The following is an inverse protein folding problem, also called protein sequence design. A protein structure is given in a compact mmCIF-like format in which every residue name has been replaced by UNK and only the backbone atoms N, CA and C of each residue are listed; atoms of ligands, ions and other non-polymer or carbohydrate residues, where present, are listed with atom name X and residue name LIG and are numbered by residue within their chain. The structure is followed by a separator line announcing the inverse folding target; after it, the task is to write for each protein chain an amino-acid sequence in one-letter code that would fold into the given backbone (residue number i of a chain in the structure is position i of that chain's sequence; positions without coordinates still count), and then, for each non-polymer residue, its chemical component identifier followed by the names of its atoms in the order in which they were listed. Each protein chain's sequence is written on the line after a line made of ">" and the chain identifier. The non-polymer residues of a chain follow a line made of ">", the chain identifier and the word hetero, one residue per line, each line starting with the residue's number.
data_IF_543713678207
#
_entry.id   IF_543713678207
#
_cell.length_a   1.000
_cell.length_b   1.000
_cell.length_c   1.000
_cell.angle_alpha   90.00
_cell.angle_beta   90.00
_cell.angle_gamma   90.00
#
_symmetry.space_group_name_H-M   'P 1'
#
loop_
_entity.id
_entity.type
_entity.pdbx_description
1 polymer ?
#
# COMPACT_ATOMS: atom_id res chain seq x y z
N UNK A 1 -12.40 26.71 10.49
CA UNK A 1 -11.15 26.64 9.18
C UNK A 1 -11.61 25.74 8.17
N UNK A 2 -11.58 26.00 6.95
CA UNK A 2 -12.00 25.37 5.37
C UNK A 2 -10.70 23.92 5.32
N UNK A 3 -11.28 22.77 4.87
CA UNK A 3 -10.70 21.86 4.56
C UNK A 3 -10.31 21.85 3.58
N UNK A 4 -8.80 21.48 3.27
CA UNK A 4 -8.47 21.21 1.96
C UNK A 4 -9.48 19.96 1.30
N UNK A 5 -9.59 20.00 -0.25
CA UNK A 5 -10.47 18.40 -0.75
C UNK A 5 -9.34 17.80 -1.40
N UNK A 6 -8.34 17.84 -0.82
CA UNK A 6 -7.13 16.81 -1.36
C UNK A 6 -6.16 16.18 -0.26
N UNK A 7 -6.92 15.27 0.57
CA UNK A 7 -5.95 14.46 1.27
C UNK A 7 -4.86 13.85 1.02
N UNK A 8 -3.61 13.74 1.03
CA UNK A 8 -2.08 13.06 0.69
C UNK A 8 -1.90 12.38 2.01
N UNK A 9 -2.28 12.27 3.56
CA UNK A 9 -1.62 12.16 4.57
C UNK A 9 -2.33 10.79 4.96
N UNK A 10 -1.97 9.72 4.53
CA UNK A 10 -2.80 8.51 5.30
C UNK A 10 -3.31 7.59 4.35
N UNK A 11 -4.18 6.60 4.51
CA UNK A 11 -5.19 6.06 3.52
C UNK A 11 -6.45 6.87 3.80
N UNK A 12 -6.61 7.11 2.50
CA UNK A 12 -8.19 7.56 2.20
C UNK A 12 -9.43 7.44 3.04
N UNK A 13 -10.57 8.01 3.15
CA UNK A 13 -11.52 7.17 3.75
C UNK A 13 -12.43 6.72 2.03
N UNK A 14 -13.28 5.61 1.99
CA UNK A 14 -13.89 5.08 1.49
C UNK A 14 -14.72 5.96 0.08
N UNK A 15 -15.12 7.00 0.60
CA UNK A 15 -15.62 8.22 -0.05
C UNK A 15 -14.76 9.08 -0.68
N UNK A 16 -13.56 9.21 -0.03
CA UNK A 16 -12.42 9.97 -0.46
C UNK A 16 -11.78 9.48 -1.82
N UNK A 17 -12.07 7.84 -2.35
CA UNK A 17 -11.20 7.50 -3.36
C UNK A 17 -11.34 7.74 -5.03
N UNK A 18 -11.07 8.81 -5.77
CA UNK A 18 -11.41 8.50 -6.80
C UNK A 18 -10.38 7.92 -7.96
N UNK A 19 -10.81 7.94 -9.30
CA UNK A 19 -9.95 7.56 -10.24
C UNK A 19 -9.74 6.55 -10.20
N UNK A 20 -10.25 5.49 -9.65
CA UNK A 20 -10.04 3.83 -9.38
C UNK A 20 -11.18 3.38 -9.47
N UNK A 21 -12.31 3.89 -9.87
CA UNK A 21 -13.77 3.03 -10.05
C UNK A 21 -13.63 1.62 -10.97
N UNK A 22 -13.33 1.35 -11.58
CA UNK A 22 -12.88 -0.14 -12.23
C UNK A 22 -12.25 -0.88 -11.33
N UNK A 23 -11.06 -0.39 -11.04
CA UNK A 23 -10.30 -1.29 -10.10
C UNK A 23 -11.04 -1.62 -8.65
N UNK A 24 -11.69 -0.51 -8.61
CA UNK A 24 -13.10 -0.94 -7.25
C UNK A 24 -13.93 -1.93 -7.56
N UNK A 25 -14.77 -1.80 -8.56
CA UNK A 25 -15.81 -3.29 -9.12
C UNK A 25 -15.14 -4.41 -9.22
N UNK A 26 -14.03 -4.25 -10.20
CA UNK A 26 -13.24 -5.53 -9.92
C UNK A 26 -13.02 -6.16 -8.86
N UNK A 27 -12.48 -5.78 -7.73
CA UNK A 27 -12.40 -5.91 -6.75
C UNK A 27 -13.40 -6.39 -5.71
N UNK A 28 -14.46 -5.68 -5.84
CA UNK A 28 -15.79 -5.61 -5.36
C UNK A 28 -16.25 -7.50 -6.04
N UNK A 29 -16.00 -7.13 -7.49
CA UNK A 29 -16.57 -8.41 -7.87
C UNK A 29 -16.07 -9.90 -7.53
N UNK A 30 -14.21 -9.65 -7.63
CA UNK A 30 -13.76 -10.90 -7.04
C UNK A 30 -13.56 -11.22 -5.08
N UNK A 31 -13.54 -10.50 -4.54
CA UNK A 31 -13.89 -10.26 -2.87
C UNK A 31 -15.36 -11.22 -2.73
N UNK A 32 -16.41 -10.67 -3.45
CA UNK A 32 -17.98 -11.09 -2.81
C UNK A 32 -17.84 -12.61 -3.67
N UNK A 33 -17.17 -12.52 -4.85
CA UNK A 33 -17.30 -13.69 -6.03
C UNK A 33 -16.35 -14.95 -4.92
N UNK A 34 -15.68 -14.02 -3.59
CA UNK A 34 -14.82 -15.45 -2.80
C UNK A 34 -13.04 -15.42 -3.65
N UNK A 35 -13.11 -15.08 -4.43
CA UNK A 35 -11.78 -14.99 -5.16
C UNK A 35 -10.58 -14.39 -4.62
N UNK A 36 -9.68 -15.67 -4.14
CA UNK A 36 -8.38 -14.60 -3.51
C UNK A 36 -7.86 -13.76 -4.34
N UNK A 37 -7.66 -12.82 -4.06
CA UNK A 37 -6.72 -10.73 -4.71
C UNK A 37 -5.49 -11.15 -4.04
N UNK A 38 -4.37 -10.98 -4.99
CA UNK A 38 -3.02 -10.40 -4.61
C UNK A 38 -2.97 -9.07 -5.37
N UNK A 39 -3.26 -7.79 -4.76
CA UNK A 39 -3.65 -6.46 -4.81
C UNK A 39 -1.57 -6.07 -4.80
N UNK A 40 -1.03 -5.71 -5.92
CA UNK A 40 0.55 -5.13 -5.75
C UNK A 40 1.01 -3.38 -6.43
N UNK A 41 1.21 -3.15 -5.78
CA UNK A 41 1.51 -1.65 -6.27
C UNK A 41 2.58 -0.99 -5.53
N UNK A 42 3.58 -0.33 -6.02
CA UNK A 42 4.66 1.01 -5.57
C UNK A 42 3.42 1.54 -4.10
N UNK A 43 4.57 1.90 -2.67
CA UNK A 43 4.02 2.70 -1.85
C UNK A 43 3.30 3.93 -2.37
N UNK A 44 2.21 4.31 -1.26
CA UNK A 44 1.47 5.49 -1.78
C UNK A 44 0.65 5.53 -2.92
N UNK A 45 0.65 4.58 -3.73
CA UNK A 45 -0.24 4.64 -5.09
C UNK A 45 -1.78 3.85 -4.58
N UNK A 46 -2.15 3.82 -3.52
CA UNK A 46 -3.87 3.96 -2.93
C UNK A 46 -3.79 2.34 -3.10
N UNK A 47 -3.52 1.49 -2.62
CA UNK A 47 -3.58 0.42 -2.35
C UNK A 47 -4.90 -0.07 -1.47
N UNK A 48 -4.35 0.41 -0.01
CA UNK A 48 -5.11 0.46 1.55
C UNK A 48 -6.04 1.01 1.25
N UNK A 49 -6.27 2.60 0.56
CA UNK A 49 -7.17 3.39 0.34
C UNK A 49 -8.51 2.58 -0.39
N UNK A 50 -7.80 1.64 -1.81
CA UNK A 50 -8.97 1.18 -2.72
C UNK A 50 -9.18 -0.03 -2.21
N UNK A 51 -8.92 -0.50 -0.84
CA UNK A 51 -9.13 -1.79 -0.15
C UNK A 51 -10.32 -1.33 0.51
N UNK A 52 -9.82 -0.42 1.18
CA UNK A 52 -11.07 0.56 1.84
C UNK A 52 -12.58 0.53 0.83
N UNK A 53 -11.98 1.47 0.08
CA UNK A 53 -13.42 1.48 -1.32
C UNK A 53 -14.26 0.06 -1.89
N UNK A 54 -13.43 -0.51 -1.70
CA UNK A 54 -13.69 -2.03 -2.57
C UNK A 54 -14.74 -2.78 -1.23
N UNK A 55 -14.32 -2.74 0.25
CA UNK A 55 -14.92 -3.16 1.11
C UNK A 55 -15.75 -2.68 1.30
N UNK A 56 -16.10 -1.14 1.54
CA UNK A 56 -17.28 -0.49 2.09
C UNK A 56 -18.37 -0.89 0.83
N UNK A 57 -18.07 -0.43 -0.49
CA UNK A 57 -19.12 -0.83 -1.54
C UNK A 57 -19.60 -1.89 -1.43
N UNK A 58 -18.83 -3.16 -1.12
CA UNK A 58 -19.11 -4.30 -0.65
C UNK A 58 -20.34 -4.84 0.49
N UNK A 59 -20.00 -4.03 1.19
CA UNK A 59 -20.79 -3.86 2.43
C UNK A 59 -22.04 -3.41 2.41
N UNK A 60 -22.17 -2.18 1.16
CA UNK A 60 -23.54 -1.79 0.76
C UNK A 60 -24.40 -2.43 0.29
N UNK A 61 -23.76 -3.90 -0.61
CA UNK A 61 -24.35 -5.07 -0.97
C UNK A 61 -25.32 -5.79 -0.56
N UNK A 62 -23.96 -6.62 0.71
CA UNK A 62 -24.56 -7.52 1.69
C UNK A 62 -23.81 -7.16 2.88
N UNK A 63 -24.04 -7.07 4.11
CA UNK A 63 -23.76 -6.97 5.15
C UNK A 63 -22.54 -7.57 5.24
N UNK A 64 -20.89 -7.25 5.58
CA UNK A 64 -20.23 -7.91 5.12
C UNK A 64 -19.10 -7.42 6.46
N UNK A 65 -18.42 -8.53 7.20
CA UNK A 65 -17.58 -8.14 8.51
C UNK A 65 -16.32 -8.05 7.63
N UNK A 66 -15.23 -6.84 7.91
CA UNK A 66 -14.26 -6.77 7.71
C UNK A 66 -12.63 -6.96 8.58
N UNK A 67 -12.28 -8.03 8.32
CA UNK A 67 -10.73 -8.13 9.48
C UNK A 67 -9.26 -7.52 8.85
N UNK A 68 -9.05 -6.20 9.35
CA UNK A 68 -8.00 -5.87 8.34
C UNK A 68 -6.58 -6.03 9.15
N UNK A 69 -5.82 -6.94 8.72
CA UNK A 69 -4.43 -7.55 9.47
C UNK A 69 -3.39 -6.67 8.67
N UNK A 70 -2.60 -5.85 9.12
CA UNK A 70 -1.53 -5.44 9.00
C UNK A 70 -0.10 -6.41 9.34
N UNK A 71 0.75 -6.39 8.34
CA UNK A 71 1.87 -7.08 8.72
C UNK A 71 3.38 -5.98 8.23
N UNK A 72 3.20 -4.85 8.13
CA UNK A 72 3.77 -3.99 7.93
C UNK A 72 4.89 -4.59 9.21
N UNK A 73 6.04 -4.67 8.69
CA UNK A 73 7.40 -4.78 9.57
C UNK A 73 7.68 -5.98 10.90
N UNK A 74 6.53 -7.18 9.96
CA UNK A 74 6.20 -8.08 10.93
C UNK A 74 7.75 -8.83 11.33
N UNK A 75 7.73 -9.27 12.61
CA UNK A 75 8.87 -9.37 13.25
C UNK A 75 9.15 -10.90 13.91
N UNK A 76 7.90 -11.70 14.39
CA UNK A 76 7.91 -12.90 14.83
C UNK A 76 6.45 -13.54 15.09
N UNK A 77 6.41 -15.31 14.92
CA UNK A 77 5.48 -15.65 14.97
C UNK A 77 4.53 -15.04 16.49
N UNK A 78 4.87 -14.28 17.64
CA UNK A 78 4.31 -13.77 18.46
C UNK A 78 3.48 -12.14 18.03
N UNK A 79 4.74 -12.08 17.32
CA UNK A 79 3.85 -10.63 16.60
C UNK A 79 2.75 -11.16 15.98
N UNK A 80 2.68 -11.88 15.14
CA UNK A 80 1.78 -12.24 14.52
C UNK A 80 0.29 -12.47 15.25
N UNK A 81 0.37 -13.26 15.96
CA UNK A 81 -0.69 -13.58 17.01
C UNK A 81 -1.40 -12.74 17.44
N UNK A 82 -0.17 -11.37 18.09
CA UNK A 82 -0.74 -10.57 18.59
C UNK A 82 -1.17 -9.20 17.61
N UNK A 83 -0.91 -9.17 16.22
CA UNK A 83 -1.71 -8.29 15.37
C UNK A 83 -2.99 -8.93 14.96
N UNK A 84 -3.20 -10.79 14.85
CA UNK A 84 -4.39 -11.21 14.36
C UNK A 84 -5.21 -11.24 15.45
N UNK A 85 -4.69 -11.01 16.78
CA UNK A 85 -5.62 -11.01 18.04
C UNK A 85 -6.64 -9.99 17.96
N UNK A 86 -5.58 -8.53 17.73
CA UNK A 86 -5.67 -6.96 17.37
C UNK A 86 -7.03 -6.97 16.40
N UNK A 87 -6.69 -7.76 15.33
CA UNK A 87 -7.64 -7.31 14.78
C UNK A 87 -8.97 -8.08 13.92
N UNK A 88 -8.78 -9.08 14.96
CA UNK A 88 -10.36 -10.01 15.26
C UNK A 88 -11.13 -9.41 16.51
N UNK A 89 -10.28 -8.22 17.09
CA UNK A 89 -10.73 -7.90 18.24
C UNK A 89 -11.40 -6.54 18.12
N UNK A 90 -11.15 -5.78 16.56
CA UNK A 90 -12.08 -4.85 16.23
C UNK A 90 -12.84 -4.88 15.36
N UNK A 91 -13.70 -6.46 15.28
CA UNK A 91 -14.70 -6.75 14.58
C UNK A 91 -15.83 -6.45 15.67
N UNK A 92 -17.20 -6.20 14.71
CA UNK A 92 -18.36 -5.93 15.67
C UNK A 92 -19.83 -6.94 15.61
N UNK A 93 -20.75 -6.71 16.09
CA UNK A 93 -22.19 -6.85 16.24
C UNK A 93 -22.05 -8.56 16.24
N UNK A 94 -23.08 -9.23 15.00
CA UNK A 94 -22.93 -10.69 15.67
C UNK A 94 -21.98 -11.72 15.16
N UNK A 95 -20.75 -11.26 14.37
CA UNK A 95 -19.79 -11.59 14.10
C UNK A 95 -18.99 -11.59 15.43
N UNK A 96 -18.68 -10.48 15.96
CA UNK A 96 -18.18 -10.67 17.00
C UNK A 96 -18.57 -11.70 18.62
N UNK A 97 -19.72 -11.23 18.63
CA UNK A 97 -20.39 -12.64 19.30
C UNK A 97 -20.03 -13.99 19.05
N UNK A 98 -20.34 -13.80 18.03
CA UNK A 98 -20.15 -15.62 17.16
C UNK A 98 -18.71 -16.01 17.49
N UNK A 99 -17.35 -15.23 17.32
CA UNK A 99 -15.99 -15.30 17.44
C UNK A 99 -16.06 -15.38 18.83
N UNK A 100 -16.26 -14.82 19.81
CA UNK A 100 -16.01 -15.41 21.34
C UNK A 100 -16.65 -16.25 22.19
N UNK A 101 -17.42 -17.21 21.44
CA UNK A 101 -18.19 -18.37 21.36
C UNK A 101 -17.28 -19.14 21.05
N UNK A 102 -16.79 -19.10 19.94
CA UNK A 102 -15.93 -20.47 19.49
C UNK A 102 -14.88 -20.07 20.15
N UNK A 103 -14.02 -18.88 20.33
CA UNK A 103 -12.82 -18.66 21.20
C UNK A 103 -12.91 -19.19 22.61
N UNK A 104 -13.78 -18.65 23.27
CA UNK A 104 -14.50 -19.16 24.42
C UNK A 104 -14.50 -20.83 24.76
N UNK A 105 -14.96 -21.74 23.58
CA UNK A 105 -15.11 -22.88 23.47
C UNK A 105 -13.29 -23.63 23.12
N UNK A 106 -12.56 -22.99 22.68
CA UNK A 106 -11.26 -23.64 22.41
C UNK A 106 -9.88 -22.53 23.53
N UNK A 107 -10.92 -22.29 24.57
CA UNK A 107 -10.05 -21.38 25.94
C UNK A 107 -9.56 -20.05 25.05
N UNK A 108 -9.81 -19.39 24.37
CA UNK A 108 -9.05 -18.44 23.98
C UNK A 108 -10.05 -17.12 24.19
N UNK A 109 -9.56 -16.13 24.64
CA UNK A 109 -9.90 -14.88 24.97
C UNK A 109 -9.21 -13.56 23.86
N UNK A 110 -10.04 -13.27 22.94
CA UNK A 110 -9.84 -12.36 21.89
C UNK A 110 -9.53 -11.00 22.89
N UNK A 111 -8.50 -10.56 22.52
CA UNK A 111 -8.54 -9.04 22.66
C UNK A 111 -7.35 -8.61 24.26
N UNK A 112 -7.09 -9.97 24.73
CA UNK A 112 -6.17 -10.09 25.79
C UNK A 112 -5.32 -10.94 25.63
N UNK A 113 -4.65 -11.46 24.50
CA UNK A 113 -3.75 -12.23 23.62
C UNK A 113 -2.09 -11.67 23.87
N UNK A 114 -2.16 -10.27 23.73
CA UNK A 114 -1.33 -9.69 23.90
C UNK A 114 -0.89 -9.27 25.34
N UNK A 115 -1.75 -9.14 26.02
CA UNK A 115 -1.22 -9.15 27.70
C UNK A 115 -1.01 -10.51 28.14
N UNK A 116 -1.15 -12.10 27.58
CA UNK A 116 -1.28 -13.48 27.63
C UNK A 116 0.09 -13.73 27.31
N UNK A 117 0.75 -13.29 26.30
CA UNK A 117 1.82 -13.35 25.76
C UNK A 117 2.90 -12.49 26.28
N UNK A 118 2.42 -11.15 27.22
CA UNK A 118 3.57 -10.31 27.63
C UNK A 118 4.20 -11.03 29.71
N UNK A 119 2.77 -11.62 29.89
CA UNK A 119 2.83 -12.12 30.94
C UNK A 119 3.80 -13.49 31.19
N UNK A 120 4.01 -13.79 30.48
CA UNK A 120 4.45 -15.17 30.72
C UNK A 120 5.69 -15.42 29.86
N UNK A 121 6.89 -14.79 29.96
CA UNK A 121 8.50 -15.04 29.72
C UNK A 121 8.73 -16.60 29.86
N UNK A 122 8.15 -17.12 31.10
CA UNK A 122 8.51 -18.52 31.04
C UNK A 122 7.46 -19.99 31.33
N UNK A 123 6.59 -19.52 31.47
CA UNK A 123 5.35 -19.98 30.62
C UNK A 123 3.89 -19.83 30.41
N UNK A 124 3.93 -19.00 29.33
CA UNK A 124 2.80 -18.45 29.05
C UNK A 124 2.65 -19.05 27.28
N UNK A 125 1.48 -19.33 26.95
CA UNK A 125 1.03 -19.85 25.51
C UNK A 125 1.87 -19.97 24.82
N UNK A 126 1.60 -20.82 23.98
CA UNK A 126 2.55 -21.04 22.77
C UNK A 126 2.31 -20.11 21.29
N UNK A 127 3.20 -18.79 21.21
CA UNK A 127 2.92 -18.39 20.00
C UNK A 127 1.91 -19.16 18.83
N UNK A 128 2.45 -20.23 18.46
CA UNK A 128 1.91 -20.94 17.32
C UNK A 128 0.82 -21.70 17.25
N UNK A 129 0.59 -22.53 18.68
CA UNK A 129 -0.77 -22.45 18.97
C UNK A 129 -1.63 -21.72 19.12
N UNK A 130 -1.27 -20.10 19.74
CA UNK A 130 -2.48 -19.46 19.90
C UNK A 130 -2.66 -19.00 18.41
N UNK A 131 -2.08 -18.65 17.36
CA UNK A 131 -2.36 -18.49 16.01
C UNK A 131 -3.09 -19.39 15.64
N UNK A 132 -2.84 -21.01 15.49
CA UNK A 132 -4.00 -21.71 15.07
C UNK A 132 -4.87 -21.43 15.38
N UNK A 133 -5.00 -21.48 17.25
CA UNK A 133 -6.66 -21.24 17.71
C UNK A 133 -7.45 -20.10 16.88
N UNK A 134 -6.53 -18.94 16.78
CA UNK A 134 -7.08 -17.90 16.77
C UNK A 134 -7.54 -17.87 14.96
N UNK A 135 -7.12 -18.53 14.07
CA UNK A 135 -7.42 -18.90 12.84
C UNK A 135 -8.51 -20.10 12.64
N UNK A 136 -8.15 -21.00 13.51
CA UNK A 136 -9.76 -21.65 13.83
C UNK A 136 -10.76 -21.08 13.75
N UNK A 137 -10.86 -19.85 14.96
CA UNK A 137 -11.84 -19.34 15.44
C UNK A 137 -12.35 -18.39 14.75
N UNK A 138 -11.43 -17.84 13.88
CA UNK A 138 -11.99 -16.80 12.61
C UNK A 138 -12.32 -18.21 11.26
N UNK A 139 -12.09 -18.98 10.97
CA UNK A 139 -12.64 -20.01 9.75
C UNK A 139 -13.89 -20.19 10.60
N UNK A 140 -14.13 -20.98 11.56
CA UNK A 140 -15.57 -21.56 11.79
C UNK A 140 -16.73 -20.14 11.57
N UNK A 141 -16.22 -19.00 12.28
CA UNK A 141 -16.85 -17.82 11.99
C UNK A 141 -17.36 -17.41 10.73
N UNK A 142 -16.69 -17.49 10.08
CA UNK A 142 -17.00 -17.16 8.63
C UNK A 142 -17.81 -18.34 7.87
N UNK A 143 -17.92 -19.38 8.20
CA UNK A 143 -19.03 -20.56 7.57
C UNK A 143 -20.19 -19.49 7.50
N UNK A 144 -20.93 -18.37 8.82
CA UNK A 144 -22.16 -18.06 9.30
C UNK A 144 -22.43 -17.11 8.68
N UNK A 145 -21.00 -16.70 8.67
CA UNK A 145 -21.20 -14.42 8.37
C UNK A 145 -20.23 -14.04 7.11
N UNK A 146 -20.92 -13.30 5.99
CA UNK A 146 -20.17 -12.89 4.92
C UNK A 146 -19.04 -11.58 5.50
N UNK A 147 -17.88 -12.64 5.07
CA UNK A 147 -16.20 -12.46 5.80
C UNK A 147 -15.46 -11.79 4.53
N UNK A 148 -14.77 -10.32 4.52
CA UNK A 148 -13.91 -9.98 4.45
C UNK A 148 -12.51 -9.96 4.79
N UNK A 149 -11.42 -11.03 4.58
CA UNK A 149 -9.85 -11.05 5.28
C UNK A 149 -8.86 -9.94 4.62
N UNK A 150 -8.38 -9.08 4.64
CA UNK A 150 -7.38 -8.08 3.96
C UNK A 150 -6.40 -8.15 4.83
N UNK A 151 -5.17 -9.07 4.16
CA UNK A 151 -4.19 -8.98 4.51
C UNK A 151 -2.96 -8.07 4.22
N UNK A 152 -2.83 -6.77 4.49
CA UNK A 152 -2.23 -5.61 4.51
C UNK A 152 -0.49 -6.22 4.41
N UNK A 153 0.42 -5.55 3.50
CA UNK A 153 2.01 -5.54 3.61
C UNK A 153 2.33 -7.54 4.06
N UNK A 154 1.78 -8.30 2.88
CA UNK A 154 2.20 -9.60 3.01
C UNK A 154 3.49 -10.14 2.76
N UNK A 155 3.91 -9.59 1.64
CA UNK A 155 5.68 -9.54 1.54
C UNK A 155 6.47 -9.54 3.19
N UNK A 156 5.91 -8.83 3.91
CA UNK A 156 6.60 -8.42 5.12
C UNK A 156 6.79 -9.67 6.31
N UNK A 157 6.20 -10.63 6.08
CA UNK A 157 5.85 -11.89 6.76
C UNK A 157 6.85 -12.91 6.03
N UNK A 158 7.72 -12.94 4.80
CA UNK A 158 8.32 -14.01 4.18
C UNK A 158 9.48 -13.74 5.07
N UNK A 159 9.88 -15.17 5.23
CA UNK A 159 11.18 -15.47 6.48
C UNK A 159 10.67 -15.22 7.71
N UNK A 160 9.23 -14.98 7.80
CA UNK A 160 9.01 -14.97 9.58
C UNK A 160 8.70 -16.06 10.17
N UNK A 161 9.27 -16.76 10.62
CA UNK A 161 9.14 -18.59 10.89
C UNK A 161 8.54 -19.01 9.95
N UNK A 162 7.11 -19.91 10.61
CA UNK A 162 6.26 -20.40 9.68
C UNK A 162 5.17 -19.34 9.55
N UNK A 163 4.78 -18.17 9.74
CA UNK A 163 3.75 -17.78 9.65
C UNK A 163 2.86 -17.75 8.42
N UNK A 164 3.53 -17.88 7.13
CA UNK A 164 2.79 -18.32 5.81
C UNK A 164 2.29 -19.44 5.71
N UNK A 165 2.74 -20.57 5.89
CA UNK A 165 3.05 -21.20 5.95
C UNK A 165 1.33 -22.20 6.99
N UNK A 166 1.18 -21.48 8.34
CA UNK A 166 0.02 -21.77 9.13
C UNK A 166 -0.68 -21.36 8.59
N UNK A 167 -0.84 -19.96 7.80
CA UNK A 167 -1.90 -19.08 7.24
C UNK A 167 -2.38 -19.96 6.25
N UNK A 168 -1.55 -19.84 5.57
CA UNK A 168 -2.01 -21.27 4.28
C UNK A 168 -2.99 -22.29 4.47
N UNK A 169 -2.46 -22.85 5.43
CA UNK A 169 -2.84 -24.19 5.45
C UNK A 169 -4.39 -24.06 6.74
N UNK A 170 -4.44 -22.70 7.34
CA UNK A 170 -6.24 -22.26 7.82
C UNK A 170 -7.37 -21.77 6.35
N UNK A 171 -5.99 -21.39 5.62
CA UNK A 171 -6.95 -20.38 4.47
C UNK A 171 -7.42 -21.07 3.68
N UNK A 172 -6.06 -22.42 3.34
CA UNK A 172 -6.81 -22.96 2.79
C UNK A 172 -9.04 -23.85 2.58
N UNK A 173 -8.82 -24.32 3.56
CA UNK A 173 -9.86 -24.73 3.77
C UNK A 173 -11.19 -23.61 3.60
N UNK A 174 -10.86 -22.48 3.96
CA UNK A 174 -11.84 -21.55 4.36
C UNK A 174 -12.12 -20.12 2.83
N UNK A 175 -11.61 -20.65 1.83
CA UNK A 175 -11.42 -19.93 0.29
C UNK A 175 -12.87 -19.64 -0.27
N UNK A 176 -13.42 -20.57 0.31
CA UNK A 176 -14.74 -20.48 -0.23
C UNK A 176 -15.86 -19.73 0.74
N UNK A 177 -15.63 -19.48 1.60
CA UNK A 177 -16.49 -18.72 2.73
C UNK A 177 -15.99 -17.40 3.16
N UNK A 178 -15.17 -17.17 2.77
CA UNK A 178 -14.80 -15.80 2.49
C UNK A 178 -13.75 -14.74 0.99
N UNK A 179 -14.01 -13.54 1.30
CA UNK A 179 -13.28 -12.90 0.76
C UNK A 179 -11.95 -12.68 0.96
N UNK A 180 -10.70 -12.87 0.11
CA UNK A 180 -9.42 -12.68 1.10
C UNK A 180 -8.92 -11.81 -0.27
N UNK A 181 -8.16 -10.76 0.64
CA UNK A 181 -7.19 -9.82 -0.34
C UNK A 181 -5.75 -10.04 0.33
N UNK A 182 -4.65 -10.32 -0.21
CA UNK A 182 -3.35 -9.88 0.03
C UNK A 182 -2.70 -8.52 -0.77
N UNK A 183 -2.54 -7.69 0.11
CA UNK A 183 -2.03 -6.46 -0.60
C UNK A 183 -0.42 -6.28 -0.13
N UNK A 184 0.44 -5.91 -1.00
CA UNK A 184 1.63 -5.89 -0.59
C UNK A 184 2.70 -4.34 -1.76
N UNK A 185 3.55 -4.09 -0.97
CA UNK A 185 4.35 -2.99 -1.71
C UNK A 185 5.66 -3.22 -2.64
N UNK A 186 6.05 -4.70 -2.28
CA UNK A 186 7.32 -5.06 -2.71
C UNK A 186 6.67 -6.14 -3.92
N UNK A 187 6.73 -5.44 -5.37
CA UNK A 187 6.20 -5.84 -6.66
C UNK A 187 6.91 -7.41 -6.85
N UNK A 188 8.23 -7.61 -6.63
CA UNK A 188 9.02 -9.14 -6.68
C UNK A 188 9.04 -10.00 -5.53
N UNK A 189 8.54 -9.87 -4.91
CA UNK A 189 8.06 -10.28 -3.45
C UNK A 189 7.17 -10.96 -3.36
N UNK A 190 6.10 -10.21 -3.71
CA UNK A 190 4.54 -10.36 -4.20
C UNK A 190 4.59 -11.06 -5.62
N UNK A 191 5.83 -11.47 -6.44
CA UNK A 191 5.60 -11.99 -7.40
C UNK A 191 6.07 -13.15 -7.10
N UNK A 192 7.26 -13.58 -6.22
CA UNK A 192 7.54 -14.94 -5.60
C UNK A 192 6.33 -15.22 -4.69
N UNK A 193 6.22 -14.89 -3.92
CA UNK A 193 5.13 -15.70 -2.77
C UNK A 193 3.89 -16.24 -3.58
N UNK A 194 3.32 -15.67 -4.93
CA UNK A 194 2.46 -16.33 -5.59
C UNK A 194 2.55 -16.66 -7.08
N UNK A 195 3.52 -16.67 -7.51
CA UNK A 195 4.25 -17.77 -8.55
C UNK A 195 5.08 -17.78 -8.85
N UNK A 196 6.20 -18.48 -7.43
CA UNK A 196 6.82 -19.87 -6.96
C UNK A 196 6.42 -20.45 -6.81
N UNK A 197 6.43 -21.67 -7.17
CA UNK A 197 6.05 -23.03 -6.80
C UNK A 197 6.52 -23.77 -5.53
N UNK A 198 7.95 -23.31 -4.86
CA UNK A 198 7.70 -23.21 -4.14
C UNK A 198 7.14 -22.37 -2.33
N UNK A 199 6.52 -21.52 -3.03
CA UNK A 199 6.19 -20.88 -2.15
C UNK A 199 4.52 -20.66 -1.63
N UNK A 200 4.06 -20.89 -0.24
CA UNK A 200 3.18 -21.45 0.57
C UNK A 200 1.83 -20.62 -0.64
N UNK A 201 1.89 -19.84 -0.70
CA UNK A 201 0.81 -19.32 -2.18
C UNK A 201 0.55 -18.96 -3.17
N UNK A 202 1.21 -20.40 -3.66
CA UNK A 202 1.85 -20.62 -5.58
C UNK A 202 -0.19 -20.49 -5.90
N UNK A 203 -0.01 -19.95 -6.73
CA UNK A 203 -1.39 -19.79 -7.59
C UNK A 203 -2.74 -19.89 -7.20
N UNK A 204 -2.66 -19.06 -5.67
CA UNK A 204 -3.77 -19.24 -4.72
C UNK A 204 -4.43 -18.15 -5.35
N UNK A 205 -3.62 -16.61 -5.68
CA UNK A 205 -4.62 -15.51 -5.71
C UNK A 205 -4.71 -14.71 -7.06
N UNK A 206 -5.58 -14.57 -7.56
CA UNK A 206 -5.71 -13.48 -9.10
C UNK A 206 -5.21 -11.96 -8.88
N UNK A 207 -3.67 -12.16 -9.31
CA UNK A 207 -2.58 -11.05 -9.27
C UNK A 207 -3.79 -9.86 -9.71
N UNK A 208 -3.53 -8.65 -9.22
CA UNK A 208 -3.96 -7.21 -9.45
C UNK A 208 -3.12 -6.14 -9.52
N UNK A 209 -2.40 -5.41 -10.20
CA UNK A 209 -1.63 -4.41 -10.28
C UNK A 209 -2.19 -2.91 -10.04
N UNK A 210 -1.95 -1.94 -9.33
CA UNK A 210 -2.25 -0.70 -9.47
C UNK A 210 -1.48 -0.06 -10.54
N UNK A 211 -1.73 0.09 -11.91
CA UNK A 211 -0.87 1.05 -12.29
C UNK A 211 -0.91 3.06 -12.09
N UNK A 212 -0.13 3.29 -12.66
CA UNK A 212 -0.38 4.93 -12.20
C UNK A 212 -1.36 5.42 -12.89
N UNK A 213 -1.89 6.22 -11.90
CA UNK A 213 -3.65 6.94 -12.36
C UNK A 213 -2.96 7.45 -13.86
N UNK A 214 -4.15 7.44 -14.55
CA UNK A 214 -4.45 8.68 -15.43
C UNK A 214 -4.66 9.88 -15.39
N UNK A 215 -3.44 10.68 -16.72
CA UNK A 215 -3.52 12.20 -16.61
C UNK A 215 -4.68 12.76 -16.80
N UNK A 216 -5.96 12.20 -17.15
CA UNK A 216 -7.28 12.91 -17.20
C UNK A 216 -7.85 12.87 -15.60
N UNK A 217 -8.19 11.37 -15.10
CA UNK A 217 -8.40 11.26 -14.12
C UNK A 217 -7.62 12.05 -13.07
N UNK A 218 -5.90 12.61 -12.72
CA UNK A 218 -5.96 13.24 -11.93
C UNK A 218 -6.76 14.87 -12.19
N UNK A 219 -6.80 15.19 -13.66
CA UNK A 219 -7.28 16.31 -14.01
C UNK A 219 -8.59 16.84 -13.45
N UNK A 220 -9.00 15.54 -14.07
CA UNK A 220 -10.43 15.64 -13.24
C UNK A 220 -10.47 15.85 -11.51
N UNK A 221 -9.99 14.85 -11.36
CA UNK A 221 -10.29 14.88 -9.62
C UNK A 221 -10.02 16.39 -9.65
N UNK A 222 -8.37 16.90 -9.71
CA UNK A 222 -8.24 18.37 -9.15
C UNK A 222 -9.19 19.32 -9.24
N UNK A 223 -9.82 19.34 -10.79
CA UNK A 223 -10.96 20.17 -11.00
C UNK A 223 -12.29 20.51 -10.39
N UNK A 224 -12.56 19.36 -9.81
CA UNK A 224 -14.03 18.84 -9.16
C UNK A 224 -13.11 19.12 -7.36
N UNK A 225 -12.33 19.21 -7.04
CA UNK A 225 -11.79 19.51 -5.38
C UNK A 225 -11.40 20.94 -5.37
N UNK A 226 -11.06 21.53 -6.22
CA UNK A 226 -11.30 23.18 -6.60
C UNK A 226 -12.43 23.38 -7.11
N UNK A 227 -13.38 23.03 -7.45
CA UNK A 227 -14.89 23.49 -8.30
C UNK A 227 -15.52 23.22 -7.13
N UNK A 228 -15.43 22.62 -5.67
CA UNK A 228 -16.68 21.57 -4.45
C UNK A 228 -15.74 22.96 -3.29
N UNK A 229 -15.33 23.74 -3.23
CA UNK A 229 -14.85 24.99 -2.63
C UNK A 229 -14.80 26.56 -3.81
N UNK A 230 -15.16 26.51 -4.56
CA UNK A 230 -16.09 27.73 -5.33
C UNK A 230 -14.36 28.18 -5.70
N UNK A 231 -13.72 27.20 -6.24
CA UNK A 231 -12.38 28.29 -6.27
C UNK A 231 -12.11 26.94 -8.17
N UNK A 232 -10.87 27.59 -9.08
CA UNK A 232 -11.02 27.32 -10.25
C UNK A 232 -9.71 26.66 -10.49
N UNK A 233 -9.49 25.56 -10.62
CA UNK A 233 -7.85 24.74 -10.90
C UNK A 233 -6.93 25.28 -11.82
N UNK A 234 -8.28 25.97 -13.43
CA UNK A 234 -7.43 26.77 -14.14
C UNK A 234 -6.19 25.82 -14.87
N UNK A 235 -4.70 26.12 -15.57
CA UNK A 235 -4.11 25.64 -15.69
C UNK A 235 -3.70 24.72 -15.51
N UNK A 236 -3.19 24.64 -13.66
CA UNK A 236 -2.93 24.20 -12.37
C UNK A 236 -2.71 22.84 -12.91
N UNK A 237 -4.23 22.51 -13.02
CA UNK A 237 -4.85 20.84 -13.15
C UNK A 237 -4.20 19.91 -13.93
N UNK A 238 -3.88 20.41 -15.17
CA UNK A 238 -2.71 19.62 -16.09
C UNK A 238 -1.45 20.05 -15.89
N UNK A 239 -0.72 20.93 -14.68
CA UNK A 239 0.64 21.24 -14.16
C UNK A 239 0.86 19.81 -13.38
N UNK A 240 -0.32 19.76 -12.54
CA UNK A 240 -0.33 18.93 -11.23
C UNK A 240 -0.16 17.39 -12.10
N UNK A 241 -0.70 17.10 -12.91
CA UNK A 241 -0.93 16.27 -13.54
C UNK A 241 0.21 15.37 -14.20
N UNK A 242 0.93 16.60 -14.93
CA UNK A 242 1.83 16.32 -15.83
C UNK A 242 3.24 16.68 -14.77
N UNK A 243 3.32 16.64 -13.65
CA UNK A 243 4.54 16.25 -12.88
C UNK A 243 4.35 15.50 -11.78
N UNK A 244 3.39 15.02 -11.49
CA UNK A 244 2.93 14.30 -10.85
C UNK A 244 3.07 12.37 -11.31
N UNK A 245 2.93 12.95 -12.81
CA UNK A 245 3.25 11.49 -13.56
C UNK A 245 2.03 10.34 -13.14
N UNK A 246 0.93 10.50 -12.89
CA UNK A 246 0.65 9.14 -12.49
C UNK A 246 0.26 9.00 -10.78
N UNK A 247 1.58 9.60 -10.00
CA UNK A 247 1.45 9.21 -8.34
C UNK A 247 0.29 9.82 -7.66
N UNK A 248 -0.69 9.47 -7.60
CA UNK A 248 -1.57 9.83 -6.43
C UNK A 248 -1.00 10.58 -5.39
N UNK A 249 -0.03 10.24 -4.68
CA UNK A 249 -0.12 11.05 -3.32
C UNK A 249 0.66 12.25 -3.35
N UNK A 250 1.42 12.07 -4.76
CA UNK A 250 2.41 13.37 -5.27
C UNK A 250 1.67 14.83 -5.55
N UNK A 251 0.25 14.10 -6.53
CA UNK A 251 -0.41 15.00 -7.34
C UNK A 251 -1.39 15.62 -6.45
N UNK A 252 -1.76 14.92 -5.25
CA UNK A 252 -2.70 15.20 -4.26
C UNK A 252 -2.17 16.43 -3.24
N UNK A 253 -0.85 15.98 -2.97
CA UNK A 253 0.10 16.94 -2.02
C UNK A 253 0.84 18.24 -3.10
N UNK A 254 0.52 18.04 -4.14
CA UNK A 254 0.62 19.77 -5.02
C UNK A 254 -0.64 20.02 -5.53
N UNK A 255 -1.64 19.76 -5.56
CA UNK A 255 -3.16 20.16 -5.22
C UNK A 255 -3.73 20.63 -4.45
N UNK A 256 -3.27 20.12 -3.22
CA UNK A 256 -3.39 21.05 -1.64
C UNK A 256 -2.61 21.99 -1.40
N UNK A 257 -1.35 21.89 -2.24
CA UNK A 257 -0.46 23.24 -1.79
C UNK A 257 -1.26 24.13 -2.94
N UNK A 258 -1.40 23.76 -4.19
CA UNK A 258 -2.12 25.01 -5.12
C UNK A 258 -3.57 25.81 -4.23
N UNK A 259 -4.31 24.76 -3.89
CA UNK A 259 -5.28 25.27 -3.16
C UNK A 259 -5.40 26.20 -2.70
N UNK A 260 -4.23 26.05 -1.13
CA UNK A 260 -4.14 26.92 -0.40
C UNK A 260 -3.84 28.30 -0.44
N UNK A 261 -3.30 28.60 -2.09
CA UNK A 261 -2.75 29.47 -2.51
C UNK A 261 -4.09 29.89 -3.51
N UNK A 262 -4.74 29.50 -3.61
CA UNK A 262 -6.09 30.16 -4.14
C UNK A 262 -7.45 30.60 -3.56
N UNK A 263 -7.98 31.59 -3.48
CA UNK A 263 -8.80 32.06 -2.96
C UNK A 263 -10.03 31.27 -3.18
N UNK A 264 -11.40 31.50 -2.56
CA UNK A 264 -12.66 31.41 -3.14
C UNK A 264 -13.07 32.34 -3.92
N UNK A 265 -13.22 31.60 -5.26
CA UNK A 265 -13.98 32.85 -6.10
C UNK A 265 -13.15 33.19 -7.16
N UNK A 266 -11.94 32.55 -7.28
CA UNK A 266 -10.62 32.68 -8.20
C UNK A 266 -10.22 31.67 -8.91
N UNK A 267 -9.36 32.01 -9.60
CA UNK A 267 -9.02 30.68 -10.34
C UNK A 267 -6.74 30.83 -10.19
N UNK A 268 -6.63 29.23 -10.18
CA UNK A 268 -5.38 29.36 -9.81
C UNK A 268 -5.06 29.46 -11.30
N UNK A 269 -3.40 30.22 -11.48
CA UNK A 269 -2.67 30.76 -12.39
C UNK A 269 -0.89 29.93 -12.69
N UNK A 270 -0.35 30.11 -13.35
CA UNK A 270 0.82 29.80 -13.61
C UNK A 270 1.56 29.95 -12.45
N UNK A 271 1.52 31.30 -11.49
CA UNK A 271 2.19 31.94 -10.73
C UNK A 271 1.75 30.65 -9.92
N UNK A 272 0.55 30.46 -9.39
CA UNK A 272 -0.04 29.64 -8.25
C UNK A 272 0.53 28.29 -8.25
N UNK A 273 1.14 27.80 -9.70
CA UNK A 273 1.55 26.55 -9.98
C UNK A 273 2.79 26.57 -9.42
N UNK A 274 3.63 27.92 -9.38
CA UNK A 274 5.23 27.58 -9.44
C UNK A 274 5.31 28.38 -7.71
N UNK A 275 4.41 28.71 -7.01
CA UNK A 275 4.24 28.96 -5.48
C UNK A 275 4.34 27.95 -5.32
N UNK A 276 3.65 26.80 -5.20
CA UNK A 276 3.13 25.36 -4.82
C UNK A 276 3.82 24.27 -5.05
N UNK A 277 4.44 24.43 -5.76
CA UNK A 277 5.61 23.68 -6.63
C UNK A 277 6.71 23.59 -5.85
N UNK A 278 6.77 25.37 -5.44
CA UNK A 278 8.00 25.39 -4.46
C UNK A 278 8.00 25.29 -2.95
N UNK A 279 7.22 25.47 -2.62
CA UNK A 279 6.55 25.22 -1.32
C UNK A 279 6.81 23.56 -0.85
N UNK A 280 6.54 22.93 -1.69
CA UNK A 280 6.11 21.63 -1.66
C UNK A 280 7.34 20.84 -1.69
N UNK A 281 8.47 21.26 -3.11
CA UNK A 281 9.82 21.62 -3.04
C UNK A 281 10.80 21.51 -1.46
N UNK A 282 10.53 22.72 -1.00
CA UNK A 282 11.32 23.50 0.41
C UNK A 282 10.78 22.55 1.65
N UNK A 283 9.41 21.94 1.47
CA UNK A 283 8.91 21.28 2.41
C UNK A 283 9.64 19.74 2.74
N UNK A 284 9.91 19.12 1.08
CA UNK A 284 9.83 17.96 1.25
C UNK A 284 11.96 17.45 1.05
N UNK A 285 12.46 18.55 0.55
CA UNK A 285 14.13 18.31 0.66
C UNK A 285 14.58 17.73 1.96
N UNK A 286 13.96 18.40 3.10
CA UNK A 286 14.95 17.47 4.22
C UNK A 286 14.94 16.18 4.16
N UNK A 287 13.54 15.31 4.46
CA UNK A 287 13.37 14.21 3.82
C UNK A 287 13.96 12.90 2.71
N UNK A 288 13.55 14.09 1.75
CA UNK A 288 14.43 13.33 0.44
C UNK A 288 15.80 12.97 0.60
N UNK A 289 16.73 14.38 0.99
CA UNK A 289 17.84 14.40 1.75
C UNK A 289 18.29 12.92 2.35
N UNK A 290 17.41 12.86 3.40
CA UNK A 290 17.70 11.90 4.47
C UNK A 290 17.58 10.69 3.90
N UNK A 291 16.69 10.11 3.43
CA UNK A 291 16.22 9.22 2.41
C UNK A 291 17.20 8.82 1.71
N UNK A 292 17.64 10.05 0.57
CA UNK A 292 19.16 9.62 -0.44
C UNK A 292 20.17 9.33 0.38
N UNK A 293 20.62 10.13 1.55
CA UNK A 293 21.80 10.00 2.67
C UNK A 293 22.08 8.63 2.79
N UNK A 294 20.88 7.68 3.10
CA UNK A 294 21.09 6.50 4.14
C UNK A 294 21.07 5.12 2.78
N UNK A 295 21.05 5.85 1.63
CA UNK A 295 21.11 4.75 0.28
C UNK A 295 22.75 4.41 0.10
N UNK A 296 22.85 2.84 0.14
CA UNK A 296 24.46 2.64 -0.39
C UNK A 296 24.66 2.86 -1.95
N UNK A 297 26.06 3.43 -1.88
CA UNK A 297 26.63 4.56 -3.33
C UNK A 297 26.09 3.95 -4.29
N UNK A 298 26.16 2.94 -4.62
CA UNK A 298 25.80 2.10 -5.96
C UNK A 298 24.35 2.24 -6.15
N UNK A 299 23.53 2.53 -5.13
CA UNK A 299 21.72 2.73 -5.27
C UNK A 299 21.84 4.09 -5.68
N UNK A 300 22.43 5.08 -4.93
CA UNK A 300 22.51 6.50 -5.19
C UNK A 300 23.16 6.76 -6.56
N UNK A 301 24.03 6.15 -7.37
CA UNK A 301 24.63 6.13 -8.37
C UNK A 301 23.52 5.79 -9.41
N UNK A 302 22.71 4.47 -9.19
CA UNK A 302 21.85 4.25 -10.34
C UNK A 302 20.43 5.35 -10.33
N UNK A 303 19.81 5.42 -9.41
CA UNK A 303 19.02 6.51 -9.27
C UNK A 303 19.50 7.36 -9.85
N UNK A 304 20.61 8.10 -9.43
CA UNK A 304 20.93 9.96 -10.75
C UNK A 304 20.60 9.30 -11.84
N UNK A 305 21.83 7.73 -12.46
CA UNK A 305 22.19 7.37 -13.62
C UNK A 305 19.87 7.37 -14.49
N UNK A 306 19.64 6.73 -13.63
CA UNK A 306 17.70 6.83 -14.22
C UNK A 306 17.28 7.99 -14.20
N UNK A 307 17.30 8.63 -13.50
CA UNK A 307 16.66 10.40 -13.28
C UNK A 307 17.76 10.83 -14.90
N UNK A 308 18.84 11.09 -15.14
CA UNK A 308 19.28 11.33 -16.34
C UNK A 308 19.54 11.11 -17.31
N UNK A 309 19.20 9.31 -17.59
CA UNK A 309 19.37 8.52 -18.69
C UNK A 309 18.32 7.93 -19.06
N UNK A 310 17.08 7.88 -17.87
CA UNK A 310 16.12 6.68 -18.18
C UNK A 310 17.00 4.93 -18.25
N UNK A 311 18.32 4.81 -18.10
CA UNK A 311 18.94 3.88 -18.06
C UNK A 311 19.79 3.17 -16.95
N UNK A 312 19.81 2.26 -15.96
CA UNK A 312 20.10 1.99 -14.70
C UNK A 312 22.07 2.20 -14.70
N UNK A 313 22.59 1.07 -15.80
CA UNK A 313 23.88 1.26 -16.26
C UNK A 313 24.38 2.57 -16.53
N UNK A 314 23.88 3.58 -17.04
CA UNK A 314 24.48 4.43 -17.04
C UNK A 314 25.62 4.64 -15.66
N UNK A 315 25.03 4.34 -14.90
CA UNK A 315 25.92 4.42 -13.49
C UNK A 315 27.25 3.87 -13.86
N UNK A 316 27.57 3.08 -14.61
CA UNK A 316 28.91 2.97 -15.05
C UNK A 316 29.45 4.09 -15.29
N UNK A 317 29.15 5.17 -15.79
CA UNK A 317 29.74 6.27 -16.57
C UNK A 317 29.91 7.52 -15.71
N UNK A 318 31.13 8.10 -16.31
CA UNK A 318 31.41 9.23 -14.88
C UNK A 318 32.19 8.95 -13.86
N UNK A 319 31.63 9.75 -13.00
CA UNK A 319 32.50 9.43 -11.85
C UNK A 319 31.96 7.90 -10.63
N UNK A 320 31.29 7.35 -11.80
CA UNK A 320 30.99 5.67 -10.87
C UNK A 320 31.96 4.95 -11.61
N UNK A 321 32.73 5.26 -12.24
CA UNK A 321 33.44 4.46 -13.16
C UNK A 321 33.95 2.60 -12.70
N UNK A 322 33.97 2.55 -11.60
CA UNK A 322 34.61 1.14 -10.85
C UNK A 322 33.47 0.28 -10.65
N UNK A 323 32.21 0.66 -10.77
CA UNK A 323 31.00 0.13 -10.89
C UNK A 323 30.98 -1.00 -11.54
N UNK A 324 30.96 -2.20 -11.22
CA UNK A 324 30.68 -3.86 -12.21
C UNK A 324 29.03 -3.77 -12.92
N UNK A 325 28.79 -4.00 -13.49
CA UNK A 325 27.14 -4.42 -14.23
C UNK A 325 26.28 -5.40 -13.54
N UNK A 326 27.45 -5.97 -12.28
CA UNK A 326 26.43 -7.08 -11.38
C UNK A 326 26.03 -5.55 -10.62
N UNK A 327 26.77 -4.97 -9.59
CA UNK A 327 26.54 -4.43 -8.71
C UNK A 327 25.24 -3.22 -9.07
N UNK A 328 25.61 -3.24 -10.18
CA UNK A 328 23.93 -2.00 -10.60
C UNK A 328 23.34 -2.89 -10.93
N UNK A 329 22.93 -4.11 -11.68
CA UNK A 329 21.77 -5.25 -11.63
C UNK A 329 21.19 -5.40 -10.02
N UNK A 330 22.61 -5.80 -9.44
CA UNK A 330 21.85 -5.87 -7.55
C UNK A 330 21.09 -4.69 -7.11
N UNK A 331 21.75 -3.34 -7.31
CA UNK A 331 21.62 -2.01 -6.59
C UNK A 331 19.74 -1.97 -7.39
N UNK A 332 19.45 -1.79 -9.03
CA UNK A 332 18.21 -1.71 -9.68
C UNK A 332 17.80 -2.80 -9.14
N UNK A 333 17.54 -3.92 -8.71
CA UNK A 333 16.14 -5.14 -8.64
C UNK A 333 16.36 -4.64 -6.56
N UNK A 334 17.03 -4.23 -6.38
CA UNK A 334 17.23 -3.64 -4.80
C UNK A 334 15.79 -2.83 -4.61
N UNK A 335 16.19 -1.54 -5.59
CA UNK A 335 15.31 -0.30 -5.62
C UNK A 335 14.01 -0.66 -6.17
N UNK A 336 14.03 -1.44 -7.48
CA UNK A 336 12.54 -2.22 -7.53
C UNK A 336 11.42 -2.82 -6.68
N UNK A 337 12.46 -3.50 -5.66
CA UNK A 337 11.84 -4.83 -4.55
C UNK A 337 11.74 -3.54 -3.54
N UNK A 338 12.12 -2.62 -3.32
CA UNK A 338 11.79 -1.69 -2.52
C UNK A 338 10.91 -0.16 -2.79
N UNK A 339 10.28 -0.58 -3.66
CA UNK A 339 8.87 0.20 -4.73
C UNK A 339 10.06 1.77 -5.59
N UNK A 340 11.27 1.85 -5.07
CA UNK A 340 12.01 3.46 -5.79
C UNK A 340 11.54 3.81 -7.11
N UNK A 341 12.16 2.39 -8.08
CA UNK A 341 12.33 2.20 -9.09
C UNK A 341 11.19 1.40 -9.87
N UNK A 342 10.58 1.26 -11.23
CA UNK A 342 9.55 0.87 -11.73
C UNK A 342 10.34 0.59 -13.09
N UNK A 343 10.54 -0.63 -13.53
CA UNK A 343 10.86 -1.00 -15.30
C UNK A 343 9.56 -1.18 -15.63
N UNK A 344 9.56 -0.77 -17.39
CA UNK A 344 8.11 -1.37 -18.87
C UNK A 344 8.65 -0.49 -19.53
N UNK A 345 8.01 -1.25 -20.27
CA UNK A 345 8.07 -0.57 -21.46
C UNK A 345 9.98 -0.35 -22.38
N UNK A 346 11.07 -1.43 -21.82
CA UNK A 346 12.39 -0.97 -21.88
C UNK A 346 12.83 -0.12 -21.29
N UNK A 347 12.05 1.19 -20.47
CA UNK A 347 12.62 2.07 -19.81
C UNK A 347 12.36 1.24 -18.33
N UNK A 348 13.40 2.61 -17.51
CA UNK A 348 13.25 2.46 -15.86
C UNK A 348 12.93 3.82 -15.52
N UNK A 349 12.35 4.13 -14.57
CA UNK A 349 11.84 5.64 -13.98
C UNK A 349 11.84 5.18 -12.52
N UNK A 350 11.54 6.24 -11.94
CA UNK A 350 11.52 6.88 -10.58
C UNK A 350 10.18 6.43 -10.34
N UNK A 351 9.76 6.12 -9.04
CA UNK A 351 8.22 5.50 -8.63
C UNK A 351 8.26 7.30 -8.12
N UNK A 352 8.74 7.80 -7.28
CA UNK A 352 8.12 9.29 -6.74
C UNK A 352 9.26 10.32 -7.69
N UNK A 353 8.14 11.24 -8.22
CA UNK A 353 8.56 11.94 -9.43
C UNK A 353 8.97 13.25 -8.66
N UNK A 354 8.39 13.15 -7.35
CA UNK A 354 9.09 14.60 -6.47
C UNK A 354 10.82 14.25 -5.89
N UNK A 355 11.08 13.08 -5.81
CA UNK A 355 12.59 12.39 -5.65
C UNK A 355 13.24 12.67 -6.44
N UNK A 356 13.12 12.29 -8.58
CA UNK A 356 13.26 12.30 -9.33
C UNK A 356 13.93 13.63 -9.84
N UNK A 357 12.45 14.60 -9.21
CA UNK A 357 13.52 16.15 -9.49
C UNK A 357 14.18 16.95 -8.34
N UNK A 358 14.24 16.29 -7.15
CA UNK A 358 15.37 16.89 -6.11
C UNK A 358 16.26 15.96 -7.13
N UNK A 359 16.77 14.79 -7.10
CA UNK A 359 17.68 14.69 -8.10
C UNK A 359 18.22 14.99 -8.76
N UNK A 360 17.08 15.37 -9.55
CA UNK A 360 17.68 16.14 -11.01
C UNK A 360 18.37 17.49 -10.55
N UNK A 361 17.85 18.39 -9.70
CA UNK A 361 18.22 19.76 -9.21
C UNK A 361 19.46 20.06 -8.39
N UNK A 362 19.72 19.23 -7.52
CA UNK A 362 20.16 18.87 -6.63
C UNK A 362 21.91 18.41 -6.31
N UNK A 363 21.87 17.47 -7.44
CA UNK A 363 22.65 15.94 -7.62
C UNK A 363 22.85 15.81 -9.41
N UNK A 364 23.38 17.33 -10.23
CA UNK A 364 23.36 16.95 -11.42
C UNK A 364 24.72 16.34 -11.88
#
# INVERSE_FOLDING_TARGET
>A
MERSPFPHSGPLEADEVTGRDDEAADLVRLLGGRVPVALVAPRRYGKTSLLRRAVWLLDQVEPTSTIWLDLYGLSSVSDFAVRLDRALSRTTGRFREHLDRIAGGLSLNIGIVSAELRRSARSGPDPTATVHALMDSLGRTTEHHPTVLVIDEVADAVGVGNVLEIARSHLQSVYRDMGLAFAGSKPTMMTRLFADTDQPFYSQARRMELEALPVDAIVEVVHRGFASTGRHAGPVAAAIASFGAGHPQRSMELADGAWWLTEPGTGADQATWEAALEAVRVRSAPALRDFFGVLSGTKQAVLRAVVRTGAPFAASEGRFHDLSNSSITIARDALVDEGHLRTGGGTTSLVDPLLADWIARELP
#
